data_IF_549192852291
#
_entry.id   IF_549192852291
#
_cell.length_a   1.000
_cell.length_b   1.000
_cell.length_c   1.000
_cell.angle_alpha   90.00
_cell.angle_beta   90.00
_cell.angle_gamma   90.00
#
_symmetry.space_group_name_H-M   'P 1'
#
loop_
_entity.id
_entity.type
_entity.pdbx_description
1 polymer ?
#
# COMPACT_ATOMS: atom_id res chain seq x y z
N UNK A 1 -15.96 1.38 -35.15
CA UNK A 1 -15.47 0.61 -34.13
C UNK A 1 -14.17 1.40 -33.34
N UNK A 2 -14.46 1.96 -32.53
CA UNK A 2 -13.49 2.51 -32.22
C UNK A 2 -11.71 2.27 -32.06
N UNK A 3 -11.18 3.07 -32.85
CA UNK A 3 -9.43 2.22 -32.43
C UNK A 3 -8.81 2.34 -31.41
N UNK A 4 -9.01 3.17 -30.08
CA UNK A 4 -8.29 3.16 -28.55
C UNK A 4 -9.33 1.64 -28.42
N UNK A 5 -10.58 1.26 -28.73
CA UNK A 5 -10.78 -0.21 -27.89
C UNK A 5 -9.68 -1.42 -28.76
N UNK A 6 -9.88 -1.10 -29.82
CA UNK A 6 -9.20 -2.22 -30.25
C UNK A 6 -7.46 -2.82 -30.09
N UNK A 7 -6.75 -1.52 -29.99
CA UNK A 7 -6.00 -1.12 -29.40
C UNK A 7 -5.71 -1.73 -27.88
N UNK A 8 -6.55 -1.10 -27.18
CA UNK A 8 -6.52 -1.22 -25.46
C UNK A 8 -6.91 -3.14 -25.36
N UNK A 9 -7.85 -3.68 -26.19
CA UNK A 9 -8.36 -5.23 -26.29
C UNK A 9 -6.85 -5.95 -26.50
N UNK A 10 -6.15 -5.35 -27.60
CA UNK A 10 -5.02 -6.40 -28.00
C UNK A 10 -4.07 -6.11 -26.86
N UNK A 11 -3.39 -4.84 -26.74
CA UNK A 11 -2.67 -4.67 -25.62
C UNK A 11 -2.73 -5.35 -24.01
N UNK A 12 -4.00 -5.70 -23.58
CA UNK A 12 -4.67 -6.53 -22.51
C UNK A 12 -4.70 -7.85 -22.69
N UNK A 13 -5.26 -8.62 -24.20
CA UNK A 13 -4.94 -9.67 -24.69
C UNK A 13 -3.36 -10.09 -24.20
N UNK A 14 -2.42 -9.47 -25.06
CA UNK A 14 -0.68 -9.59 -25.06
C UNK A 14 -0.49 -10.13 -23.07
N UNK A 15 -1.31 -8.57 -22.29
CA UNK A 15 -0.63 -8.52 -20.82
C UNK A 15 -1.23 -10.05 -20.41
N UNK A 16 -2.09 -10.44 -20.75
CA UNK A 16 -3.25 -11.74 -19.96
C UNK A 16 -2.77 -12.41 -20.49
N UNK A 17 -1.88 -13.36 -21.58
CA UNK A 17 -1.66 -14.65 -22.13
C UNK A 17 0.13 -14.35 -21.09
N UNK A 18 1.15 -13.07 -21.70
CA UNK A 18 2.25 -13.26 -20.69
C UNK A 18 2.16 -13.30 -18.81
N UNK A 19 0.46 -12.98 -18.53
CA UNK A 19 0.46 -13.39 -17.08
C UNK A 19 -0.81 -14.56 -17.09
N UNK A 20 -1.04 -15.54 -17.94
CA UNK A 20 -1.71 -16.33 -17.34
C UNK A 20 -3.05 -16.40 -16.95
N UNK A 21 -3.61 -14.88 -16.70
CA UNK A 21 -4.88 -14.35 -17.06
C UNK A 21 -5.94 -14.64 -18.31
N UNK A 22 -7.14 -14.82 -17.75
CA UNK A 22 -8.18 -15.03 -18.66
C UNK A 22 -8.93 -13.90 -19.19
N UNK A 23 -8.88 -13.54 -20.28
CA UNK A 23 -9.48 -12.62 -20.90
C UNK A 23 -11.35 -12.46 -19.99
N UNK A 24 -11.51 -11.38 -19.43
CA UNK A 24 -12.69 -11.68 -18.80
C UNK A 24 -13.82 -11.18 -19.88
N UNK A 25 -15.03 -12.37 -19.63
CA UNK A 25 -15.69 -11.96 -20.65
C UNK A 25 -17.30 -11.24 -20.21
N UNK A 26 -18.49 -10.65 -21.17
CA UNK A 26 -19.34 -10.27 -20.71
C UNK A 26 -20.22 -11.06 -19.81
N UNK A 27 -20.22 -12.32 -18.89
CA UNK A 27 -21.38 -12.57 -18.09
C UNK A 27 -21.67 -11.89 -17.22
N UNK A 28 -23.21 -11.33 -16.79
CA UNK A 28 -23.55 -10.77 -16.03
C UNK A 28 -24.00 -11.13 -14.54
N UNK A 29 -23.92 -12.55 -14.58
CA UNK A 29 -24.06 -13.16 -13.58
C UNK A 29 -22.59 -13.28 -12.63
N UNK A 30 -21.54 -13.22 -13.06
CA UNK A 30 -20.08 -13.07 -12.35
C UNK A 30 -19.87 -11.67 -11.84
N UNK A 31 -20.14 -11.16 -11.17
CA UNK A 31 -19.21 -9.58 -10.53
C UNK A 31 -18.02 -9.73 -10.57
N UNK A 32 -17.48 -8.48 -11.26
CA UNK A 32 -16.17 -8.42 -11.68
C UNK A 32 -15.98 -7.14 -10.55
N UNK A 33 -14.20 -7.62 -10.49
CA UNK A 33 -13.76 -6.25 -9.58
C UNK A 33 -12.99 -5.60 -10.70
N UNK A 34 -12.44 -4.76 -10.90
CA UNK A 34 -12.00 -3.96 -11.88
C UNK A 34 -10.87 -3.06 -11.22
N UNK A 35 -10.10 -3.75 -10.75
CA UNK A 35 -8.51 -2.94 -9.94
C UNK A 35 -7.70 -2.29 -10.90
N UNK A 36 -8.37 -1.04 -11.20
CA UNK A 36 -6.82 -0.24 -11.84
C UNK A 36 -6.00 0.42 -11.24
N UNK A 37 -4.81 0.28 -11.35
CA UNK A 37 -3.17 1.15 -11.46
C UNK A 37 -2.93 -0.12 -10.19
N UNK A 38 -2.79 -1.44 -11.03
CA UNK A 38 -1.71 -2.29 -10.43
C UNK A 38 -0.39 -2.04 -10.51
N UNK A 39 0.16 -2.46 -9.98
CA UNK A 39 2.12 -2.22 -9.93
C UNK A 39 2.29 -3.06 -10.80
N UNK A 40 3.37 -2.52 -11.93
CA UNK A 40 4.43 -3.10 -12.70
C UNK A 40 6.28 -2.91 -12.28
N UNK A 41 6.13 -2.18 -10.95
CA UNK A 41 7.91 -1.80 -10.38
C UNK A 41 8.35 -2.10 -8.93
N UNK A 42 9.42 -2.01 -8.78
CA UNK A 42 9.85 -2.78 -7.87
C UNK A 42 9.82 -2.06 -6.08
N UNK A 43 8.90 -1.93 -5.71
CA UNK A 43 8.62 -1.10 -4.65
C UNK A 43 7.72 -2.60 -3.52
N UNK A 44 8.74 -3.26 -2.82
CA UNK A 44 8.01 -4.15 -1.89
C UNK A 44 6.78 -4.00 -0.87
N UNK A 45 6.77 -2.14 -0.73
CA UNK A 45 5.26 -1.50 -0.07
C UNK A 45 4.55 -1.81 -1.03
N UNK A 46 4.32 -1.13 -2.91
CA UNK A 46 3.36 -1.43 -3.22
C UNK A 46 2.65 -3.02 -3.70
N UNK A 47 4.07 -3.25 -4.11
CA UNK A 47 4.08 -4.85 -4.01
C UNK A 47 2.88 -5.42 -3.05
N UNK A 48 2.89 -5.28 -1.94
CA UNK A 48 2.45 -5.97 -0.78
C UNK A 48 1.46 -5.28 -1.01
N UNK A 49 0.53 -4.30 -1.22
CA UNK A 49 -0.47 -3.51 -0.72
C UNK A 49 -1.16 -4.19 -2.55
N UNK A 50 -0.70 -4.09 -3.36
CA UNK A 50 -1.66 -5.05 -4.52
C UNK A 50 -1.62 -6.76 -4.10
N UNK A 51 -1.21 -7.07 -3.70
CA UNK A 51 -1.13 -8.72 -3.14
C UNK A 51 -2.20 -8.60 -2.34
N UNK A 52 -2.07 -7.92 -0.77
CA UNK A 52 -3.43 -7.78 -0.03
C UNK A 52 -4.82 -7.35 -0.80
N UNK A 53 -4.53 -6.55 -1.47
CA UNK A 53 -6.09 -6.33 -2.11
C UNK A 53 -6.78 -7.50 -2.81
N UNK A 54 -5.56 -8.00 -3.88
CA UNK A 54 -6.38 -9.68 -4.37
C UNK A 54 -7.12 -10.15 -3.30
N UNK A 55 -6.11 -10.70 -2.28
CA UNK A 55 -6.38 -11.40 -1.18
C UNK A 55 -7.58 -11.16 -0.43
N UNK A 56 -7.87 -9.84 -0.32
CA UNK A 56 -9.24 -9.12 0.31
C UNK A 56 -10.11 -8.97 -0.31
N UNK A 57 -9.90 -8.92 -1.49
CA UNK A 57 -11.30 -8.96 -2.44
C UNK A 57 -11.53 -10.32 -2.57
N UNK A 58 -10.87 -11.76 -2.85
CA UNK A 58 -11.07 -12.68 -3.09
C UNK A 58 -11.94 -13.46 -1.88
N UNK A 59 -11.15 -12.87 -0.21
CA UNK A 59 -11.89 -13.53 0.79
C UNK A 59 -13.42 -12.17 1.22
N UNK A 60 -13.58 -11.13 0.95
CA UNK A 60 -14.71 -10.49 0.24
C UNK A 60 -15.93 -10.92 -0.29
N UNK A 61 -15.36 -11.23 -1.74
CA UNK A 61 -16.23 -11.82 -2.29
C UNK A 61 -15.54 -12.97 -3.57
N UNK A 62 -16.06 -13.99 -2.84
CA UNK A 62 -15.24 -15.23 -3.23
C UNK A 62 -15.71 -15.85 -4.95
N UNK A 63 -16.78 -15.06 -5.45
CA UNK A 63 -17.35 -15.94 -6.47
C UNK A 63 -17.24 -14.76 -7.79
N UNK A 64 -16.50 -13.42 -6.79
CA UNK A 64 -16.26 -12.38 -7.93
C UNK A 64 -14.87 -12.48 -9.03
N UNK A 65 -14.76 -12.10 -10.19
CA UNK A 65 -13.58 -12.24 -10.79
C UNK A 65 -12.66 -10.99 -10.47
N UNK A 66 -11.70 -11.04 -10.26
CA UNK A 66 -10.70 -9.86 -10.24
C UNK A 66 -10.14 -9.82 -11.74
N UNK A 67 -10.32 -8.29 -12.31
CA UNK A 67 -9.76 -7.78 -13.25
C UNK A 67 -8.60 -6.72 -13.11
N UNK A 68 -7.23 -7.22 -12.70
CA UNK A 68 -6.20 -6.50 -12.71
C UNK A 68 -5.66 -5.73 -14.01
N UNK A 69 -6.14 -4.39 -13.71
CA UNK A 69 -5.34 -3.49 -14.71
C UNK A 69 -3.92 -2.63 -14.51
N UNK A 70 -2.94 -3.15 -14.82
CA UNK A 70 -2.07 -2.00 -14.66
C UNK A 70 -1.74 -0.34 -15.19
N UNK A 71 -1.13 0.19 -14.12
CA UNK A 71 -1.03 1.76 -14.27
C UNK A 71 -0.38 2.16 -16.23
N UNK A 72 0.02 1.18 -16.77
CA UNK A 72 0.28 1.68 -18.70
C UNK A 72 -0.60 1.37 -19.35
N UNK A 73 -1.84 0.43 -18.60
CA UNK A 73 -2.94 -0.44 -19.30
C UNK A 73 -4.39 0.83 -18.87
N UNK A 74 -4.11 1.80 -17.84
CA UNK A 74 -5.44 2.14 -17.62
C UNK A 74 -6.13 3.10 -18.59
N UNK A 75 -5.50 4.31 -19.14
CA UNK A 75 -5.98 4.80 -20.14
C UNK A 75 -6.36 3.69 -21.29
N UNK A 76 -5.61 3.01 -21.59
CA UNK A 76 -5.96 2.20 -23.10
C UNK A 76 -7.02 1.13 -22.31
N UNK A 77 -7.39 0.82 -21.04
CA UNK A 77 -8.31 -0.05 -20.81
C UNK A 77 -9.67 0.64 -20.18
N UNK A 78 -9.99 1.89 -19.83
CA UNK A 78 -10.70 2.48 -20.08
C UNK A 78 -12.09 1.87 -21.01
N UNK A 79 -11.89 2.23 -22.49
CA UNK A 79 -12.97 2.15 -23.10
C UNK A 79 -13.62 0.56 -23.14
N UNK A 80 -12.67 -0.29 -22.87
CA UNK A 80 -12.87 -1.82 -22.69
C UNK A 80 -13.68 -1.84 -21.94
N UNK A 81 -13.09 -1.70 -20.27
CA UNK A 81 -14.19 -1.66 -19.27
C UNK A 81 -15.62 -1.43 -19.26
N UNK A 82 -15.81 -0.28 -19.82
CA UNK A 82 -16.68 0.34 -20.12
C UNK A 82 -18.06 0.03 -21.08
N UNK A 83 -17.62 -1.25 -21.90
CA UNK A 83 -18.38 -1.35 -23.08
C UNK A 83 -18.53 -2.80 -22.53
N UNK A 84 -18.16 -3.87 -21.24
CA UNK A 84 -18.39 -4.88 -20.20
C UNK A 84 -19.01 -4.55 -18.92
N UNK A 85 -17.98 -3.69 -18.26
CA UNK A 85 -18.74 -3.45 -17.06
C UNK A 85 -20.47 -2.98 -17.18
N UNK A 86 -20.67 -3.63 -16.07
CA UNK A 86 -22.15 -3.68 -15.64
C UNK A 86 -22.47 -2.91 -14.60
N UNK A 87 -23.52 -2.37 -13.91
CA UNK A 87 -23.85 -2.03 -12.98
C UNK A 87 -23.97 -3.00 -11.43
N UNK A 88 -23.73 -4.08 -11.97
CA UNK A 88 -23.05 -5.41 -10.79
C UNK A 88 -21.85 -5.08 -10.54
N UNK A 89 -20.94 -4.44 -11.45
CA UNK A 89 -19.47 -4.35 -11.40
C UNK A 89 -18.60 -3.36 -10.15
N UNK A 90 -17.46 -3.26 -9.30
CA UNK A 90 -16.69 -2.84 -8.94
C UNK A 90 -15.74 -2.16 -9.48
N UNK A 91 -15.41 -0.75 -10.04
CA UNK A 91 -13.95 -0.28 -9.99
C UNK A 91 -13.57 0.19 -9.29
N UNK A 92 -12.16 -0.57 -8.61
CA UNK A 92 -11.27 -0.24 -7.95
C UNK A 92 -9.83 0.36 -8.16
N UNK A 93 -9.81 1.16 -7.30
CA UNK A 93 -8.53 1.41 -7.54
C UNK A 93 -7.64 1.41 -6.45
N UNK A 94 -6.17 0.75 -7.11
CA UNK A 94 -5.22 0.69 -6.52
C UNK A 94 -4.86 1.36 -5.23
N UNK A 95 -4.72 1.20 -3.66
CA UNK A 95 -4.12 1.92 -2.57
C UNK A 95 -2.73 2.52 -2.99
N UNK A 96 -2.34 3.03 -1.69
CA UNK A 96 -0.86 3.61 -1.07
C UNK A 96 -0.69 4.84 -0.88
N UNK A 97 0.28 5.39 -1.12
CA UNK A 97 0.86 6.35 -1.25
C UNK A 97 1.40 7.39 -2.84
N UNK A 98 0.12 7.00 -3.46
CA UNK A 98 0.09 7.71 -4.88
C UNK A 98 -1.32 8.85 -5.33
N UNK A 99 -1.41 9.61 -4.08
CA UNK A 99 -2.60 10.25 -3.94
C UNK A 99 -1.95 11.61 -4.12
N UNK A 100 -1.75 12.60 -4.42
CA UNK A 100 -1.13 13.76 -4.33
C UNK A 100 -0.37 14.96 -5.68
N UNK A 101 0.39 15.90 -5.17
CA UNK A 101 1.14 16.18 -6.08
C UNK A 101 2.72 15.59 -6.19
N UNK A 102 3.33 14.80 -5.64
CA UNK A 102 4.33 14.03 -5.65
C UNK A 102 4.24 13.12 -6.86
N UNK A 103 3.01 12.83 -7.50
CA UNK A 103 2.67 11.64 -8.20
C UNK A 103 1.98 11.94 -9.24
N UNK A 104 2.32 13.29 -10.38
CA UNK A 104 1.33 13.94 -10.88
C UNK A 104 0.64 12.50 -12.46
N UNK A 105 1.28 12.35 -12.57
CA UNK A 105 0.82 11.26 -13.57
C UNK A 105 0.04 10.18 -13.31
N UNK A 106 -0.24 9.53 -11.86
CA UNK A 106 -0.98 8.82 -10.97
C UNK A 106 -2.44 9.33 -11.04
N UNK A 107 -2.36 10.21 -10.31
CA UNK A 107 -3.05 11.59 -10.67
C UNK A 107 -4.20 11.88 -11.55
N UNK A 108 -3.82 11.87 -12.61
CA UNK A 108 -4.21 11.79 -14.24
C UNK A 108 -4.73 11.05 -14.27
N UNK A 109 -3.98 9.92 -14.25
CA UNK A 109 -4.90 8.19 -14.29
C UNK A 109 -5.95 7.93 -13.65
N UNK A 110 -5.81 8.42 -12.37
CA UNK A 110 -6.94 8.72 -11.33
C UNK A 110 -8.10 9.08 -11.52
N UNK A 111 -8.06 10.81 -12.35
CA UNK A 111 -8.97 11.61 -12.73
C UNK A 111 -9.62 10.97 -14.21
N UNK A 112 -8.65 9.95 -15.02
CA UNK A 112 -9.21 9.27 -15.89
C UNK A 112 -10.66 8.62 -15.49
N UNK A 113 -10.21 7.85 -14.80
CA UNK A 113 -10.84 6.62 -14.45
C UNK A 113 -11.92 7.15 -13.60
N UNK A 114 -12.23 7.96 -12.71
CA UNK A 114 -13.09 9.10 -11.97
C UNK A 114 -14.53 9.63 -13.35
N UNK A 115 -13.72 10.31 -14.17
CA UNK A 115 -14.52 10.68 -14.96
C UNK A 115 -15.25 10.02 -15.90
N UNK A 116 -14.74 8.54 -16.00
CA UNK A 116 -15.34 7.75 -17.41
C UNK A 116 -16.19 6.79 -16.49
N UNK A 117 -16.19 6.55 -15.38
CA UNK A 117 -16.85 5.92 -14.49
C UNK A 117 -17.77 6.28 -13.27
N UNK A 118 -18.12 7.46 -13.37
CA UNK A 118 -19.07 8.29 -13.06
C UNK A 118 -20.54 7.69 -12.25
N UNK A 119 -21.16 6.91 -12.74
CA UNK A 119 -22.64 6.36 -12.74
C UNK A 119 -22.23 4.74 -11.80
N UNK A 120 -20.90 4.04 -12.11
CA UNK A 120 -20.12 2.86 -11.32
C UNK A 120 -20.05 3.01 -9.81
N UNK A 121 -20.18 1.86 -9.00
CA UNK A 121 -19.65 2.21 -7.95
C UNK A 121 -18.38 2.43 -7.91
N UNK A 122 -17.53 3.06 -7.29
CA UNK A 122 -16.29 3.48 -7.52
C UNK A 122 -15.77 3.09 -5.85
N UNK A 123 -14.19 2.55 -5.66
CA UNK A 123 -13.98 2.21 -4.75
C UNK A 123 -11.81 2.75 -5.02
N UNK A 124 -11.56 3.63 -3.82
CA UNK A 124 -10.05 3.80 -4.01
C UNK A 124 -9.35 2.94 -2.49
N UNK A 125 -9.11 1.88 -2.51
CA UNK A 125 -8.20 1.24 -1.21
C UNK A 125 -7.45 2.24 -0.62
N UNK A 126 -6.76 1.95 0.77
CA UNK A 126 -6.24 3.02 1.49
C UNK A 126 -5.62 3.71 1.10
N UNK A 127 -5.38 5.12 0.99
CA UNK A 127 -4.72 6.06 0.16
C UNK A 127 -3.95 6.81 1.81
N UNK A 128 -3.05 7.26 1.51
CA UNK A 128 -1.94 8.80 1.83
C UNK A 128 -2.29 9.53 0.88
N UNK A 129 -2.44 10.86 1.14
CA UNK A 129 -2.53 11.95 0.64
C UNK A 129 -1.43 12.78 0.54
N UNK A 130 -0.69 13.56 -0.46
CA UNK A 130 0.05 14.15 -0.39
C UNK A 130 0.11 15.40 -1.29
N UNK A 131 -0.93 16.19 -0.90
CA UNK A 131 -1.71 17.63 -1.79
C UNK A 131 -0.49 18.43 -0.69
N UNK A 132 -0.14 19.66 -1.67
CA UNK A 132 -0.17 21.03 -0.88
C UNK A 132 -0.88 21.55 -0.01
N UNK A 133 -0.90 22.02 1.04
CA UNK A 133 -2.09 22.67 1.59
C UNK A 133 -2.22 23.86 1.11
N UNK A 134 -1.47 24.92 0.63
CA UNK A 134 -2.24 25.81 0.23
C UNK A 134 -3.03 25.92 -1.34
N UNK A 135 -3.57 26.90 -1.74
CA UNK A 135 -4.59 27.64 -2.76
C UNK A 135 -3.80 26.90 -4.16
N UNK A 136 -2.93 26.50 -4.13
CA UNK A 136 -2.19 26.11 -4.92
C UNK A 136 -1.75 24.89 -5.93
N UNK A 137 -2.61 23.96 -5.11
CA UNK A 137 -2.38 22.47 -5.82
C UNK A 137 -3.23 22.73 -6.69
N UNK A 138 -2.99 22.15 -8.44
CA UNK A 138 -3.39 22.08 -9.62
C UNK A 138 -4.09 20.94 -9.53
N UNK A 139 -3.28 19.42 -9.09
CA UNK A 139 -3.79 18.22 -9.04
C UNK A 139 -4.80 18.52 -7.85
N UNK A 140 -5.04 19.23 -6.50
CA UNK A 140 -6.01 18.64 -6.02
C UNK A 140 -7.50 19.38 -6.59
N UNK A 141 -7.32 20.74 -7.09
CA UNK A 141 -8.80 21.50 -7.78
C UNK A 141 -9.03 20.67 -8.69
N UNK A 142 -8.29 19.42 -10.03
CA UNK A 142 -8.51 18.92 -10.76
C UNK A 142 -9.18 17.66 -9.97
N UNK A 143 -8.90 17.29 -8.65
CA UNK A 143 -8.99 16.21 -8.56
C UNK A 143 -10.92 15.71 -8.14
N UNK A 144 -10.75 16.93 -7.13
CA UNK A 144 -12.13 17.52 -6.28
C UNK A 144 -12.64 17.89 -7.69
N UNK A 145 -12.95 18.20 -8.63
CA UNK A 145 -13.44 18.37 -10.06
C UNK A 145 -14.01 16.92 -10.63
N UNK A 146 -13.42 16.53 -10.47
CA UNK A 146 -13.36 15.18 -10.71
C UNK A 146 -14.20 14.44 -10.04
N UNK A 147 -13.84 14.76 -8.92
CA UNK A 147 -14.82 13.84 -7.66
C UNK A 147 -16.21 14.42 -7.09
N UNK A 148 -16.25 15.44 -8.05
CA UNK A 148 -17.77 16.23 -7.77
C UNK A 148 -18.79 15.46 -8.87
N UNK A 149 -18.15 14.77 -10.20
CA UNK A 149 -19.46 14.28 -10.88
C UNK A 149 -19.39 12.48 -10.42
N UNK A 150 -18.91 12.39 -9.48
CA UNK A 150 -19.05 11.00 -9.26
C UNK A 150 -20.47 10.90 -8.17
N UNK A 151 -21.00 9.89 -8.88
CA UNK A 151 -22.19 9.62 -8.08
C UNK A 151 -22.61 8.79 -7.19
N UNK A 152 -21.17 7.77 -6.94
CA UNK A 152 -20.84 6.50 -6.19
C UNK A 152 -19.79 6.66 -5.63
N UNK A 153 -18.75 6.95 -4.75
CA UNK A 153 -17.54 6.91 -4.45
C UNK A 153 -17.25 7.10 -3.42
N UNK A 154 -16.23 6.18 -2.97
CA UNK A 154 -15.73 5.61 -1.37
C UNK A 154 -14.21 5.29 -1.47
N UNK A 155 -13.77 6.25 -0.55
CA UNK A 155 -11.66 6.82 -0.71
C UNK A 155 -11.77 6.07 0.42
N UNK A 156 -11.25 5.04 1.04
CA UNK A 156 -10.51 4.89 2.07
C UNK A 156 -9.09 5.30 2.52
N UNK A 157 -9.03 6.53 3.43
CA UNK A 157 -7.43 6.44 3.95
C UNK A 157 -7.03 5.95 5.23
N UNK A 158 -5.34 5.49 4.59
CA UNK A 158 -4.71 4.93 5.93
C UNK A 158 -4.04 5.13 7.46
N UNK A 159 -4.30 6.47 7.22
CA UNK A 159 -4.13 7.10 8.48
C UNK A 159 -4.35 8.89 8.42
N UNK A 160 -4.55 8.85 9.97
CA UNK A 160 -5.63 10.52 10.11
C UNK A 160 -5.14 11.94 10.11
N UNK A 161 -3.56 11.88 9.37
CA UNK A 161 -3.52 12.98 8.88
C UNK A 161 -3.57 13.35 7.38
N UNK A 162 -3.75 12.26 6.54
CA UNK A 162 -4.46 12.58 5.29
C UNK A 162 -5.85 12.18 5.49
N UNK A 163 -6.23 11.59 6.65
CA UNK A 163 -7.95 11.55 6.93
C UNK A 163 -8.06 13.07 7.07
N UNK A 164 -7.93 14.13 7.70
CA UNK A 164 -8.29 14.98 8.26
C UNK A 164 -8.02 15.90 6.93
N UNK A 165 -6.98 15.99 5.91
CA UNK A 165 -7.12 16.40 4.87
C UNK A 165 -7.99 16.25 3.77
N UNK A 166 -8.51 14.89 3.51
CA UNK A 166 -9.58 14.77 2.53
C UNK A 166 -11.05 15.28 3.12
N UNK A 167 -11.19 14.77 4.46
CA UNK A 167 -12.21 15.46 4.77
C UNK A 167 -12.61 16.69 4.68
N UNK A 168 -11.43 17.90 4.62
CA UNK A 168 -11.83 19.10 4.33
C UNK A 168 -11.64 19.47 3.16
N UNK A 169 -10.99 18.66 2.10
CA UNK A 169 -10.77 19.19 0.24
C UNK A 169 -11.92 17.75 0.00
N UNK A 170 -12.24 17.48 0.09
CA UNK A 170 -12.96 16.15 -0.77
C UNK A 170 -14.48 16.84 -0.88
N UNK A 171 -15.07 16.85 -1.89
CA UNK A 171 -16.86 17.27 -2.18
C UNK A 171 -17.37 16.09 -0.86
N UNK A 172 -18.37 16.65 -0.60
CA UNK A 172 -19.40 15.92 -0.01
C UNK A 172 -20.10 14.89 0.04
N UNK A 173 -19.84 14.62 -1.90
CA UNK A 173 -20.72 13.46 -2.09
C UNK A 173 -19.33 11.84 -2.28
N UNK A 174 -18.23 12.76 -1.42
CA UNK A 174 -17.48 11.41 -1.39
C UNK A 174 -17.17 11.15 -0.24
N UNK A 175 -17.61 9.42 -0.03
CA UNK A 175 -17.51 8.70 1.29
C UNK A 175 -16.16 8.55 1.51
N UNK A 176 -15.30 9.50 2.78
CA UNK A 176 -14.02 9.11 3.19
C UNK A 176 -14.36 8.32 3.96
N UNK A 177 -13.11 7.59 4.62
CA UNK A 177 -13.62 6.67 5.61
C UNK A 177 -11.91 6.12 5.54
N UNK A 178 -11.93 6.20 7.90
CA UNK A 178 -9.94 5.96 7.79
C UNK A 178 -10.37 4.27 8.08
N UNK A 179 -9.36 3.62 8.02
CA UNK A 179 -9.07 2.16 7.65
C UNK A 179 -7.36 2.01 8.12
N UNK A 180 -7.44 0.84 8.31
CA UNK A 180 -5.66 0.63 8.25
C UNK A 180 -4.80 0.39 7.09
N UNK A 181 -3.81 0.56 6.96
CA UNK A 181 -2.99 0.05 5.61
C UNK A 181 -3.81 -1.61 4.82
N UNK A 182 -4.21 -1.57 3.50
CA UNK A 182 -4.24 -3.29 3.22
C UNK A 182 -3.42 -4.13 3.55
N UNK A 183 -2.24 -3.81 3.56
CA UNK A 183 -0.93 -5.04 3.83
C UNK A 183 -1.65 -5.75 5.54
N UNK A 184 -1.86 -4.59 6.16
CA UNK A 184 -2.18 -5.19 8.01
C UNK A 184 -3.12 -6.45 7.67
N UNK A 185 -4.06 -6.28 6.78
CA UNK A 185 -5.39 -7.32 6.79
C UNK A 185 -4.55 -8.97 6.23
N UNK A 186 -3.40 -9.01 6.22
CA UNK A 186 -2.54 -10.34 5.34
C UNK A 186 -2.20 -10.97 6.41
N UNK A 187 -2.28 -12.23 6.27
CA UNK A 187 -2.00 -13.08 7.44
C UNK A 187 -1.00 -13.67 6.86
N UNK A 188 0.63 -13.38 7.49
CA UNK A 188 1.75 -13.61 7.08
C UNK A 188 2.56 -15.37 7.89
N UNK A 189 2.43 -16.09 7.45
CA UNK A 189 3.16 -17.47 7.69
C UNK A 189 3.75 -16.94 8.98
N UNK A 190 3.53 -17.29 10.29
CA UNK A 190 4.90 -17.03 11.08
C UNK A 190 5.63 -18.27 10.89
N UNK A 191 6.59 -18.22 10.52
CA UNK A 191 7.80 -19.22 10.75
C UNK A 191 8.45 -19.85 11.89
N UNK A 192 8.83 -21.02 12.00
CA UNK A 192 9.10 -22.08 12.67
C UNK A 192 10.60 -21.99 13.27
N UNK A 193 11.49 -21.53 11.86
CA UNK A 193 12.63 -20.89 11.76
C UNK A 193 13.40 -19.72 13.30
N UNK A 194 14.70 -19.97 13.75
CA UNK A 194 15.25 -18.90 14.79
C UNK A 194 15.63 -17.63 14.05
N UNK A 195 15.62 -16.72 14.45
CA UNK A 195 15.79 -15.69 14.23
C UNK A 195 17.17 -15.55 14.06
N UNK A 196 18.12 -14.98 13.31
CA UNK A 196 19.72 -15.23 13.06
C UNK A 196 20.36 -14.49 12.80
N UNK A 197 19.56 -12.87 12.17
CA UNK A 197 20.43 -11.52 11.80
C UNK A 197 20.65 -10.87 12.70
N UNK A 198 20.95 -10.21 13.96
CA UNK A 198 20.85 -9.40 14.54
C UNK A 198 20.37 -8.34 14.76
N UNK A 199 20.41 -7.59 13.48
CA UNK A 199 20.11 -6.05 13.14
C UNK A 199 19.40 -5.99 11.59
N UNK A 200 18.98 -5.75 11.13
CA UNK A 200 18.64 -5.26 9.74
C UNK A 200 17.61 -3.95 10.09
N UNK A 201 18.12 -2.91 9.24
CA UNK A 201 18.01 -1.64 8.80
C UNK A 201 17.33 -1.58 7.14
N UNK A 202 16.24 -0.84 7.81
CA UNK A 202 15.11 -0.46 6.37
C UNK A 202 14.96 1.16 6.43
N UNK A 203 16.28 1.97 6.25
CA UNK A 203 16.67 3.51 6.54
C UNK A 203 16.54 4.05 5.28
N UNK A 204 15.85 5.16 4.59
CA UNK A 204 16.34 6.01 3.78
C UNK A 204 17.49 6.57 3.58
N UNK A 205 18.61 6.78 2.42
CA UNK A 205 19.76 7.09 2.08
C UNK A 205 19.49 8.36 1.29
N UNK A 206 17.90 9.00 1.42
CA UNK A 206 17.99 10.22 -0.01
C UNK A 206 17.37 11.25 1.09
N UNK A 207 17.71 12.51 0.67
CA UNK A 207 16.95 13.49 1.33
C UNK A 207 15.86 14.07 1.63
N UNK A 208 15.57 13.62 2.90
CA UNK A 208 15.01 14.09 3.75
C UNK A 208 15.52 14.76 5.67
N UNK A 209 15.89 15.51 5.14
CA UNK A 209 16.55 16.74 5.60
C UNK A 209 17.00 16.47 7.23
N UNK A 210 15.43 16.44 8.02
CA UNK A 210 15.14 15.86 9.46
C UNK A 210 15.59 14.84 10.05
N UNK A 211 16.84 14.74 10.76
CA UNK A 211 17.37 13.99 11.95
C UNK A 211 18.16 13.12 11.24
N UNK A 212 19.07 14.12 9.44
CA UNK A 212 20.20 12.75 9.15
C UNK A 212 21.40 12.47 9.68
N UNK A 213 21.60 13.79 10.69
CA UNK A 213 22.82 13.78 11.72
C UNK A 213 22.74 12.90 13.05
N UNK A 214 21.38 12.35 13.57
CA UNK A 214 21.43 12.16 14.60
C UNK A 214 21.15 10.45 14.44
N UNK A 215 20.40 9.97 13.15
CA UNK A 215 20.14 8.86 12.69
C UNK A 215 21.54 8.37 12.34
N UNK A 216 22.25 9.54 11.07
CA UNK A 216 23.92 8.42 11.05
C UNK A 216 24.71 8.31 12.25
N UNK A 217 24.37 9.04 12.89
CA UNK A 217 25.11 8.14 14.38
C UNK A 217 24.44 7.28 14.96
N UNK A 218 23.31 7.31 15.39
CA UNK A 218 22.89 6.08 15.76
C UNK A 218 22.61 5.02 14.63
N UNK A 219 22.92 4.83 13.44
CA UNK A 219 23.61 3.65 12.59
C UNK A 219 24.98 3.62 12.80
N UNK A 220 25.68 4.38 13.09
CA UNK A 220 27.12 3.91 13.31
C UNK A 220 27.15 3.61 14.45
N UNK A 221 26.73 3.90 15.58
CA UNK A 221 26.63 3.36 16.86
C UNK A 221 26.16 1.52 16.73
N UNK A 222 25.33 1.63 16.38
CA UNK A 222 24.46 0.49 16.12
C UNK A 222 25.59 -0.88 15.22
N UNK A 223 26.00 -0.39 14.38
CA UNK A 223 27.08 -0.75 13.39
C UNK A 223 28.46 -1.09 14.15
N UNK A 224 28.50 -0.74 15.38
CA UNK A 224 29.76 -0.49 16.29
C UNK A 224 29.31 -1.61 17.30
N UNK A 225 28.44 -2.12 17.21
CA UNK A 225 28.15 -3.29 18.74
C UNK A 225 27.28 -4.49 18.22
N UNK A 226 26.72 -4.27 16.70
CA UNK A 226 25.96 -5.50 16.30
C UNK A 226 26.12 -6.10 14.75
N UNK A 227 26.16 -6.96 14.56
CA UNK A 227 26.25 -7.34 13.02
C UNK A 227 24.88 -6.82 12.53
N UNK A 228 25.06 -5.91 11.17
CA UNK A 228 23.62 -4.75 10.59
C UNK A 228 23.57 -5.13 9.19
N UNK A 229 22.43 -5.62 8.79
CA UNK A 229 21.96 -5.92 7.54
C UNK A 229 21.43 -4.30 7.22
N UNK A 230 21.89 -3.61 5.91
CA UNK A 230 21.39 -2.98 5.38
C UNK A 230 20.44 -3.60 4.26
N UNK A 231 19.59 -2.66 4.23
CA UNK A 231 18.12 -3.07 3.08
C UNK A 231 17.76 -2.13 2.88
N UNK A 232 16.69 -2.52 1.75
CA UNK A 232 15.33 -1.22 1.69
C UNK A 232 14.15 -1.75 1.34
N UNK A 233 13.36 -1.22 1.29
CA UNK A 233 11.87 -1.58 0.41
C UNK A 233 11.30 -1.16 -0.91
N UNK A 234 12.42 -0.23 -1.46
CA UNK A 234 12.42 0.06 -3.28
C UNK A 234 14.22 -1.12 -3.36
N UNK A 235 13.80 -1.76 -4.57
CA UNK A 235 15.01 -2.00 -5.14
C UNK A 235 15.17 -1.34 -5.98
N UNK A 236 16.74 -1.03 -6.55
CA UNK A 236 16.95 -0.50 -7.81
C UNK A 236 17.37 -1.68 -8.91
N UNK A 237 17.27 -2.61 -8.82
CA UNK A 237 17.46 -3.85 -9.73
C UNK A 237 16.42 -3.94 -10.35
N UNK A 238 16.24 -3.53 -11.71
CA UNK A 238 15.11 -4.03 -12.58
C UNK A 238 14.58 -5.27 -12.97
N UNK A 239 13.56 -5.05 -12.15
CA UNK A 239 13.14 -6.60 -12.11
C UNK A 239 11.36 -6.14 -12.64
N UNK A 240 10.18 -6.58 -13.80
CA UNK A 240 9.08 -6.28 -13.78
C UNK A 240 8.47 -7.47 -12.91
N UNK A 241 7.40 -6.15 -12.29
CA UNK A 241 6.78 -6.99 -11.19
C UNK A 241 5.69 -7.40 -11.88
N UNK A 242 4.88 -8.81 -11.68
CA UNK A 242 3.50 -9.05 -12.61
C UNK A 242 2.88 -9.82 -11.48
N UNK A 243 1.72 -10.43 -11.96
CA UNK A 243 0.82 -11.15 -10.73
C UNK A 243 1.26 -12.87 -10.95
N UNK A 244 2.69 -13.35 -11.35
CA UNK A 244 2.89 -14.37 -10.94
C UNK A 244 3.92 -14.30 -10.41
N UNK A 245 5.33 -13.33 -10.22
CA UNK A 245 6.29 -13.04 -9.80
C UNK A 245 6.01 -12.65 -7.86
N UNK A 246 4.73 -11.53 -8.16
CA UNK A 246 4.67 -10.25 -7.41
C UNK A 246 5.03 -11.96 -5.91
N UNK A 247 4.15 -12.54 -5.22
CA UNK A 247 4.30 -13.31 -4.35
C UNK A 247 5.27 -13.79 -3.83
N UNK A 248 6.54 -14.46 -4.73
CA UNK A 248 7.49 -14.92 -4.30
C UNK A 248 8.53 -14.04 -3.74
N UNK A 249 8.42 -12.46 -5.00
CA UNK A 249 9.25 -11.41 -4.54
C UNK A 249 9.14 -11.12 -3.04
N UNK A 250 7.97 -10.64 -3.24
CA UNK A 250 7.13 -10.51 -1.57
C UNK A 250 7.35 -11.47 -0.25
N UNK A 251 7.83 -12.73 -0.49
CA UNK A 251 7.63 -13.73 0.70
C UNK A 251 9.42 -13.71 1.15
N UNK A 252 10.21 -13.44 -0.27
CA UNK A 252 11.53 -13.30 -0.39
C UNK A 252 12.16 -12.16 0.59
N UNK A 253 11.17 -10.66 0.46
CA UNK A 253 11.29 -9.60 1.05
C UNK A 253 11.17 -10.08 2.88
N UNK A 254 9.62 -10.93 3.12
CA UNK A 254 9.12 -11.12 4.38
C UNK A 254 9.93 -12.07 4.97
N UNK A 255 10.81 -13.10 4.44
CA UNK A 255 11.74 -13.86 5.28
C UNK A 255 12.87 -12.97 5.63
N UNK A 256 13.35 -12.31 4.97
CA UNK A 256 14.50 -11.35 5.39
C UNK A 256 13.85 -10.56 6.87
N UNK A 257 12.75 -10.03 6.98
CA UNK A 257 12.19 -9.17 8.84
C UNK A 257 11.76 -10.83 9.02
N UNK A 258 11.29 -12.05 9.10
CA UNK A 258 11.27 -13.42 9.52
C UNK A 258 12.92 -13.65 10.21
N UNK A 259 14.31 -13.59 9.81
CA UNK A 259 15.48 -13.79 10.17
C UNK A 259 15.47 -13.00 11.08
N UNK A 260 15.37 -11.85 11.08
CA UNK A 260 15.86 -10.40 11.78
C UNK A 260 15.19 -10.67 13.48
N UNK A 261 15.81 -10.81 14.28
CA UNK A 261 16.06 -10.53 15.92
C UNK A 261 15.11 -9.04 15.88
N UNK A 262 15.49 -8.02 15.39
CA UNK A 262 14.95 -6.58 15.19
C UNK A 262 15.51 -5.69 13.94
N UNK A 263 13.84 -4.82 14.38
CA UNK A 263 14.10 -3.94 12.72
C UNK A 263 14.42 -2.36 13.29
N UNK A 264 15.60 -1.60 12.11
CA UNK A 264 15.62 -0.14 12.87
C UNK A 264 14.81 -0.02 11.34
N UNK A 265 13.76 0.59 11.43
CA UNK A 265 12.92 1.42 10.02
C UNK A 265 12.25 3.30 10.02
N UNK A 266 12.65 4.31 9.12
CA UNK A 266 11.62 5.02 8.61
C UNK A 266 10.99 4.71 7.74
N UNK A 267 10.81 3.14 7.13
CA UNK A 267 9.48 3.42 6.50
C UNK A 267 8.40 2.61 6.73
N UNK A 268 7.67 3.39 6.38
CA UNK A 268 5.97 2.75 6.55
C UNK A 268 5.45 1.40 6.38
N UNK A 269 6.20 0.73 5.26
CA UNK A 269 6.23 -0.66 4.90
C UNK A 269 7.34 -1.35 5.39
N UNK A 270 8.20 -0.64 6.02
CA UNK A 270 9.09 -1.14 7.04
C UNK A 270 8.62 -1.88 8.33
N UNK A 271 7.98 -0.93 9.34
CA UNK A 271 7.01 -0.86 10.38
C UNK A 271 6.24 -2.07 10.08
N UNK A 272 4.95 -2.00 8.85
CA UNK A 272 4.16 -2.87 8.55
C UNK A 272 4.31 -3.89 8.20
N UNK A 273 5.99 -4.12 7.63
CA UNK A 273 6.13 -5.81 7.72
C UNK A 273 7.31 -6.34 8.78
N UNK A 274 7.35 -5.49 9.49
CA UNK A 274 7.53 -6.01 10.70
C UNK A 274 6.50 -6.19 11.76
N UNK A 275 5.31 -5.68 11.69
CA UNK A 275 3.95 -5.84 11.97
C UNK A 275 3.32 -7.09 11.55
N UNK A 276 2.93 -7.38 10.24
CA UNK A 276 2.30 -8.63 10.08
C UNK A 276 3.60 -9.78 10.18
N UNK A 277 4.50 -9.47 10.54
CA UNK A 277 5.56 -11.15 10.59
C UNK A 277 6.10 -10.74 12.17
N UNK A 278 5.20 -10.10 12.81
CA UNK A 278 5.58 -10.57 14.45
C UNK A 278 7.38 -10.19 14.76
N UNK A 279 7.98 -9.16 13.92
CA UNK A 279 8.85 -8.79 13.74
C UNK A 279 9.23 -7.88 14.81
N UNK A 280 10.28 -7.63 15.92
CA UNK A 280 9.78 -6.64 17.10
C UNK A 280 10.77 -5.57 16.15
N UNK A 281 10.63 -4.47 15.90
CA UNK A 281 10.86 -3.22 15.88
C UNK A 281 11.04 -1.47 16.10
N UNK A 282 12.36 -1.35 16.07
CA UNK A 282 12.39 0.70 16.03
C UNK A 282 11.60 1.30 14.68
N UNK A 283 10.75 1.85 15.28
CA UNK A 283 10.11 3.10 14.04
C UNK A 283 10.72 4.33 14.75
N UNK A 284 10.97 4.93 13.20
CA UNK A 284 11.70 6.09 13.41
C UNK A 284 10.37 6.89 12.65
N UNK A 285 10.35 8.17 12.94
CA UNK A 285 9.50 9.08 12.13
C UNK A 285 10.22 9.77 10.37
N UNK A 286 9.77 10.13 9.88
CA UNK A 286 10.36 10.95 8.40
C UNK A 286 9.46 12.06 8.02
N UNK A 287 9.77 12.75 7.09
CA UNK A 287 9.28 14.13 6.81
C UNK A 287 8.04 14.40 7.01
N UNK A 288 7.15 13.48 6.00
CA UNK A 288 5.37 13.21 6.08
C UNK A 288 4.84 13.03 7.47
N UNK A 289 5.63 12.51 7.89
CA UNK A 289 4.53 12.39 9.67
C UNK A 289 3.80 10.77 9.47
N UNK A 290 4.06 10.82 7.75
CA UNK A 290 2.75 9.17 7.65
C UNK A 290 3.02 7.90 8.81
N UNK A 291 4.70 7.68 8.62
CA UNK A 291 4.57 6.57 9.86
C UNK A 291 3.91 6.94 10.84
N UNK A 292 4.50 7.76 11.56
CA UNK A 292 3.78 8.10 12.75
C UNK A 292 2.46 8.38 13.36
N UNK A 293 2.04 8.81 12.21
CA UNK A 293 -0.23 8.62 12.39
C UNK A 293 -0.59 7.48 12.06
N UNK A 294 0.12 6.61 11.09
CA UNK A 294 -0.36 5.35 10.63
C UNK A 294 0.09 4.40 12.25
N UNK A 295 1.27 4.20 12.81
CA UNK A 295 1.77 3.91 13.76
C UNK A 295 0.79 4.45 15.78
N UNK A 296 0.54 5.74 15.75
CA UNK A 296 -0.62 6.31 16.64
C UNK A 296 -2.06 5.55 16.23
N UNK A 297 -2.28 5.53 15.25
CA UNK A 297 -3.50 4.77 15.00
C UNK A 297 -4.09 3.94 14.96
N UNK A 298 -3.33 2.81 14.39
CA UNK A 298 -3.38 1.09 14.56
C UNK A 298 -2.82 0.38 15.33
N UNK A 299 -1.10 1.12 15.89
CA UNK A 299 0.07 -0.11 16.41
C UNK A 299 0.32 0.34 17.54
N UNK A 300 -0.19 1.19 17.90
CA UNK A 300 0.52 1.95 19.30
C UNK A 300 0.45 0.89 21.03
N UNK A 301 -0.26 -0.06 20.52
CA UNK A 301 -0.67 -0.97 21.62
C UNK A 301 0.22 -2.09 21.13
N UNK A 302 0.79 -2.51 20.25
CA UNK A 302 1.68 -3.66 19.95
C UNK A 302 2.78 -3.64 20.26
N UNK A 303 3.46 -4.51 21.45
CA UNK A 303 4.26 -4.31 22.89
C UNK A 303 5.84 -4.39 22.02
N UNK A 304 5.93 -5.07 20.04
CA UNK A 304 7.25 -5.57 19.54
C UNK A 304 7.51 -4.33 18.94
N UNK A 305 6.30 -3.10 18.79
CA UNK A 305 6.88 -1.82 17.95
C UNK A 305 7.35 -0.80 18.78
N UNK A 306 8.22 -0.41 18.42
CA UNK A 306 9.02 0.56 19.51
C UNK A 306 8.94 1.72 18.53
N UNK A 307 7.83 2.84 18.68
CA UNK A 307 7.91 4.47 18.32
C UNK A 307 9.11 5.43 18.76
N UNK A 308 9.82 5.10 18.40
CA UNK A 308 11.19 6.72 19.20
C UNK A 308 10.82 8.18 18.55
N UNK A 309 10.58 8.50 19.50
CA UNK A 309 9.90 10.06 19.19
C UNK A 309 11.58 10.73 19.23
N UNK A 310 12.26 9.97 20.20
CA UNK A 310 13.90 10.71 20.62
C UNK A 310 14.77 10.20 19.83
N UNK A 311 15.69 9.99 19.32
CA UNK A 311 16.72 9.15 18.35
C UNK A 311 17.68 9.28 19.55
N UNK A 312 17.88 8.68 20.84
CA UNK A 312 18.42 8.22 22.11
C UNK A 312 19.20 6.96 21.64
N UNK A 313 20.76 6.91 21.71
CA UNK A 313 21.21 5.96 21.28
C UNK A 313 21.12 4.86 22.67
N UNK A 314 20.94 5.10 23.78
CA UNK A 314 21.17 4.77 25.10
C UNK A 314 19.48 3.76 25.01
N UNK A 315 18.48 4.29 24.53
CA UNK A 315 17.30 3.59 24.41
C UNK A 315 17.26 2.78 23.53
N UNK A 316 17.94 2.73 22.32
CA UNK A 316 18.17 1.69 20.93
C UNK A 316 18.89 0.69 21.42
N UNK A 317 20.07 0.94 21.88
CA UNK A 317 20.83 -0.21 22.60
C UNK A 317 20.15 -1.17 23.46
N UNK A 318 18.84 -0.26 24.47
CA UNK A 318 18.77 -1.18 25.38
C UNK A 318 17.65 -2.16 24.89
N UNK A 319 16.96 -1.31 23.75
CA UNK A 319 15.50 -2.07 23.47
C UNK A 319 16.68 -3.29 22.18
N UNK A 320 17.30 -3.16 21.55
CA UNK A 320 17.92 -3.93 21.04
C UNK A 320 18.44 -4.91 21.70
N UNK A 321 19.80 -4.76 22.73
CA UNK A 321 19.67 -6.29 24.04
C UNK A 321 18.93 -6.78 24.36
N UNK A 322 17.34 -5.89 24.83
CA UNK A 322 16.04 -7.02 25.00
C UNK A 322 15.87 -7.71 23.93
N UNK A 323 15.77 -7.65 22.77
CA UNK A 323 15.27 -8.61 21.80
C UNK A 323 16.31 -9.55 21.31
N UNK A 324 17.46 -9.21 21.42
CA UNK A 324 18.73 -9.85 21.18
C UNK A 324 18.74 -11.03 22.03
N UNK A 325 18.24 -10.93 23.20
CA UNK A 325 17.96 -12.24 24.52
C UNK A 325 16.84 -12.87 24.75
N UNK A 326 15.94 -11.90 24.22
CA UNK A 326 14.36 -12.42 24.43
C UNK A 326 13.53 -12.18 22.94
N UNK A 327 14.11 -13.60 22.30
CA UNK A 327 13.47 -14.08 21.06
C UNK A 327 12.08 -14.66 21.14
N UNK A 328 11.19 -14.00 21.74
CA UNK A 328 10.24 -14.45 21.60
C UNK A 328 9.52 -14.18 20.28
N UNK A 329 8.60 -14.85 19.68
CA UNK A 329 7.65 -14.91 18.65
C UNK A 329 6.63 -13.84 19.21
N UNK A 330 6.20 -13.14 18.43
CA UNK A 330 5.19 -12.21 18.57
C UNK A 330 3.85 -12.50 17.87
N UNK A 331 2.62 -12.61 18.37
CA UNK A 331 1.56 -12.49 17.16
C UNK A 331 0.67 -11.59 17.33
N UNK A 332 1.01 -10.85 15.66
CA UNK A 332 0.14 -9.39 15.50
C UNK A 332 -1.48 -9.72 15.98
N UNK A 333 -1.78 -8.49 16.45
CA UNK A 333 -2.75 -8.47 17.19
C UNK A 333 -4.33 -8.32 15.68
N UNK A 334 -5.10 -9.15 15.95
CA UNK A 334 -6.54 -8.88 15.37
C UNK A 334 -6.76 -7.40 14.58
N UNK A 335 -6.88 -7.23 13.25
CA UNK A 335 -7.16 -5.93 12.77
C UNK A 335 -8.68 -6.32 11.87
N UNK A 336 -9.10 -7.20 11.71
CA UNK A 336 -10.13 -7.69 11.03
C UNK A 336 -11.72 -7.09 10.44
N UNK A 337 -12.03 -6.61 11.92
CA UNK A 337 -12.91 -5.82 12.13
C UNK A 337 -12.27 -4.54 11.55
N UNK A 338 -11.57 -3.90 11.58
CA UNK A 338 -11.23 -2.50 11.05
C UNK A 338 -11.18 -2.60 9.42
N UNK A 339 -11.15 -3.51 8.84
CA UNK A 339 -11.31 -3.50 7.13
C UNK A 339 -12.93 -3.99 7.20
N UNK A 340 -13.85 -4.31 7.91
CA UNK A 340 -15.19 -4.55 7.57
C UNK A 340 -16.06 -3.29 6.54
N UNK A 341 -15.58 -2.25 6.77
CA UNK A 341 -16.07 -0.84 5.76
C UNK A 341 -15.20 -1.00 4.32
N UNK A 342 -14.51 -1.81 4.14
CA UNK A 342 -13.85 -2.09 2.75
C UNK A 342 -15.13 -2.97 2.50
N UNK A 343 -15.06 -4.91 2.64
CA UNK A 343 -15.93 -5.35 2.46
C UNK A 343 -17.28 -5.05 1.92
N UNK A 344 -18.07 -4.03 3.08
CA UNK A 344 -19.32 -3.40 2.77
C UNK A 344 -19.01 -2.50 1.52
N UNK A 345 -18.66 -1.87 1.38
CA UNK A 345 -17.76 -1.00 -0.20
C UNK A 345 -17.58 -2.30 -1.72
N UNK A 346 -17.20 -3.23 -0.57
CA UNK A 346 -17.20 -4.14 -1.95
C UNK A 346 -18.46 -4.91 -2.13
N UNK A 347 -19.18 -5.62 -1.37
CA UNK A 347 -20.48 -6.00 -1.41
C UNK A 347 -21.74 -5.02 -2.41
N UNK A 348 -22.73 -5.68 -2.39
CA UNK A 348 -23.67 -4.54 -3.14
C UNK A 348 -24.10 -3.90 -2.41
#
# INVERSE_FOLDING_TARGET
>A
MNFGYLVGRMRYRIYCIFHRKVSFSKSPEVQKVFLFGTIEHMNYGDIAINQAEIAFIQDSLPSSEIVEIPERLVSAMIPVVLRYATSNDVIAFHGGGNMGDIWPEQEKLRRKVFRSFKNFKVISFPQSLSYKSDSHSNNLKKTVQALREMKKVTIFIRESLSYSQAREVFPSNVRVILVPDIVMSMKAELDSSDRYIDVTTFMRNDQEKFYQGKKTAILKHVKGNYAVTTSDTVDTGWKTITPRNRKKILEQKLNQFRSSKIILTDRLHGMIFAFITGTPAIIFDNNNHKVKFSYLNWLDNVNYLHFSEKLSEEEIIKIINYYQHHVARHEPINLDEKFFQISKALRK
#
